data_IF_966460223541
#
_entry.id   IF_966460223541
#
_cell.length_a   1.000
_cell.length_b   1.000
_cell.length_c   1.000
_cell.angle_alpha   90.00
_cell.angle_beta   90.00
_cell.angle_gamma   90.00
#
_symmetry.space_group_name_H-M   'P 1'
#
loop_
_entity.id
_entity.type
_entity.pdbx_description
1 polymer ?
#
# COMPACT_ATOMS: atom_id res chain seq x y z
N UNK A 1 6.65 -12.16 -18.66
CA UNK A 1 5.91 -11.86 -17.67
C UNK A 1 5.30 -11.57 -16.75
N UNK A 2 4.38 -11.25 -15.95
CA UNK A 2 4.32 -10.52 -14.62
C UNK A 2 2.70 -11.12 -14.06
N UNK A 3 3.19 -11.30 -12.42
CA UNK A 3 2.15 -11.85 -11.70
C UNK A 3 1.88 -11.52 -10.37
N UNK A 4 0.87 -10.90 -9.79
CA UNK A 4 0.42 -10.47 -8.54
C UNK A 4 -0.03 -11.92 -8.01
N UNK A 5 0.97 -11.69 -6.79
CA UNK A 5 1.02 -12.76 -5.83
C UNK A 5 0.22 -12.29 -4.34
N UNK A 6 -1.32 -13.06 -4.21
CA UNK A 6 -1.70 -12.66 -3.07
C UNK A 6 -1.54 -12.47 -2.02
N UNK A 7 -1.90 -12.09 -1.30
CA UNK A 7 -1.51 -11.78 0.36
C UNK A 7 -2.35 -13.01 0.78
N UNK A 8 -2.09 -13.78 1.88
CA UNK A 8 -2.89 -14.63 2.52
C UNK A 8 -3.34 -14.41 3.72
N UNK A 9 -4.82 -14.68 4.63
CA UNK A 9 -5.16 -14.78 6.11
C UNK A 9 -4.76 -15.73 6.84
N UNK A 10 -4.36 -15.55 7.80
CA UNK A 10 -3.64 -17.08 8.85
C UNK A 10 -4.22 -18.33 8.66
N UNK A 11 -5.80 -18.48 7.55
CA UNK A 11 -6.25 -19.79 7.55
C UNK A 11 -5.81 -20.01 5.75
N UNK A 12 -4.94 -19.48 4.91
CA UNK A 12 -3.94 -19.65 3.70
C UNK A 12 -5.04 -19.34 2.96
N UNK A 13 -5.96 -18.46 3.15
CA UNK A 13 -7.20 -18.14 2.42
C UNK A 13 -6.97 -17.00 1.52
N UNK A 14 -6.87 -16.85 0.20
CA UNK A 14 -6.48 -15.12 -0.74
C UNK A 14 -7.27 -14.03 -0.52
N UNK A 15 -6.34 -12.91 -0.19
CA UNK A 15 -7.31 -11.49 0.72
C UNK A 15 -7.23 -11.00 -0.97
N UNK A 16 -8.83 -10.48 -1.52
CA UNK A 16 -8.84 -9.60 -2.75
C UNK A 16 -8.11 -8.12 -2.54
N UNK A 17 -7.66 -8.15 -3.67
CA UNK A 17 -6.87 -6.52 -4.06
C UNK A 17 -5.58 -6.28 -2.97
N UNK A 18 -5.23 -7.62 -2.36
CA UNK A 18 -4.18 -7.39 -2.24
C UNK A 18 -2.47 -7.99 -2.70
N UNK A 19 -1.47 -8.05 -2.35
CA UNK A 19 -0.54 -8.60 -2.65
C UNK A 19 0.85 -7.77 -3.00
N UNK A 20 1.70 -8.81 -3.83
CA UNK A 20 3.11 -8.29 -4.27
C UNK A 20 2.86 -9.02 -5.66
N UNK A 21 3.52 -7.27 -6.60
CA UNK A 21 3.82 -7.95 -8.52
C UNK A 21 5.24 -7.91 -8.37
N UNK A 22 5.49 -9.58 -9.33
CA UNK A 22 6.80 -10.01 -9.59
C UNK A 22 6.73 -9.82 -10.52
N UNK A 23 7.78 -9.33 -12.04
CA UNK A 23 7.80 -9.47 -13.24
C UNK A 23 9.36 -10.47 -13.33
N UNK A 24 9.31 -11.37 -14.37
CA UNK A 24 10.21 -12.25 -14.79
C UNK A 24 9.88 -12.26 -16.06
N UNK A 25 11.22 -12.45 -16.99
CA UNK A 25 11.28 -13.36 -18.12
C UNK A 25 10.47 -14.52 -18.66
N UNK A 26 10.29 -15.61 -17.56
CA UNK A 26 9.82 -16.54 -17.73
C UNK A 26 9.16 -17.32 -16.51
N UNK A 27 8.18 -18.76 -16.43
CA UNK A 27 7.35 -18.88 -15.18
C UNK A 27 8.54 -19.19 -14.42
N UNK A 28 9.78 -20.00 -14.63
CA UNK A 28 10.67 -20.79 -13.64
C UNK A 28 11.55 -19.62 -12.98
N UNK A 29 11.69 -17.98 -13.75
CA UNK A 29 12.72 -17.15 -12.71
C UNK A 29 11.64 -16.41 -11.97
N UNK A 30 10.20 -16.37 -12.52
CA UNK A 30 9.23 -16.00 -10.80
C UNK A 30 9.12 -17.01 -9.99
N UNK A 31 8.84 -18.67 -10.01
CA UNK A 31 9.73 -19.48 -9.01
C UNK A 31 10.33 -19.03 -8.32
N UNK A 32 12.01 -18.69 -8.77
CA UNK A 32 13.19 -18.51 -7.96
C UNK A 32 12.96 -17.16 -7.29
N UNK A 33 12.22 -16.09 -7.98
CA UNK A 33 11.93 -14.95 -6.95
C UNK A 33 10.97 -14.90 -5.67
N UNK A 34 9.89 -15.92 -6.14
CA UNK A 34 9.16 -16.42 -5.30
C UNK A 34 9.50 -17.31 -3.64
N UNK A 35 10.59 -18.34 -3.88
CA UNK A 35 11.80 -19.09 -3.22
C UNK A 35 12.73 -18.14 -2.15
N UNK A 36 13.00 -17.04 -3.63
CA UNK A 36 14.37 -16.40 -2.67
C UNK A 36 13.41 -14.99 -1.43
N UNK A 37 12.35 -14.99 -1.38
CA UNK A 37 11.63 -13.67 -0.49
C UNK A 37 11.66 -14.00 0.76
N UNK A 38 12.10 -15.85 0.88
CA UNK A 38 12.30 -15.61 2.74
C UNK A 38 13.83 -17.16 2.76
N UNK A 39 14.59 -16.64 3.55
CA UNK A 39 15.72 -16.97 4.01
C UNK A 39 16.01 -18.99 4.13
N UNK A 40 14.39 -18.95 4.36
CA UNK A 40 14.01 -20.14 4.68
C UNK A 40 13.82 -20.84 3.44
N UNK A 41 13.53 -20.98 2.56
CA UNK A 41 12.78 -21.01 0.86
C UNK A 41 14.03 -20.83 0.16
N UNK A 42 15.12 -20.01 -0.05
CA UNK A 42 16.01 -20.09 -0.54
C UNK A 42 17.28 -20.59 -0.84
N UNK A 43 17.61 -21.44 0.04
CA UNK A 43 18.34 -22.47 0.17
C UNK A 43 18.08 -24.15 -0.58
N UNK A 44 16.11 -24.12 -0.67
CA UNK A 44 16.07 -25.42 -1.33
C UNK A 44 16.09 -25.55 -3.12
N UNK A 45 15.45 -26.81 -3.00
CA UNK A 45 15.66 -26.67 -4.92
C UNK A 45 14.37 -26.51 -5.00
N UNK A 46 14.43 -24.90 -6.52
CA UNK A 46 12.87 -24.92 -7.15
C UNK A 46 12.09 -26.31 -6.88
N UNK A 47 11.90 -27.24 -6.92
CA UNK A 47 10.91 -28.45 -7.50
C UNK A 47 10.68 -28.83 -6.09
N UNK A 48 11.15 -29.04 -4.79
CA UNK A 48 11.02 -29.08 -3.41
C UNK A 48 10.05 -28.28 -3.21
N UNK A 49 10.63 -27.21 -3.12
CA UNK A 49 9.58 -25.97 -2.72
C UNK A 49 8.26 -25.88 -3.66
N UNK A 50 8.57 -26.00 -5.04
CA UNK A 50 6.36 -26.45 -5.72
C UNK A 50 5.77 -27.15 -4.68
N UNK A 51 6.59 -28.22 -4.51
CA UNK A 51 5.94 -29.49 -4.54
C UNK A 51 5.40 -29.24 -2.68
N UNK A 52 6.24 -28.69 -2.21
CA UNK A 52 5.51 -28.46 -0.83
C UNK A 52 4.60 -27.36 -0.34
N UNK A 53 4.78 -26.31 -1.26
CA UNK A 53 3.83 -25.33 -1.19
C UNK A 53 2.29 -25.64 -1.48
N UNK A 54 2.45 -26.70 -3.02
CA UNK A 54 1.16 -27.27 -3.38
C UNK A 54 0.40 -28.26 -2.19
N UNK A 55 1.72 -29.31 -1.67
CA UNK A 55 1.10 -29.80 -0.79
C UNK A 55 0.07 -29.14 0.47
N UNK A 56 0.45 -27.97 1.10
CA UNK A 56 -0.14 -27.42 1.69
C UNK A 56 -1.27 -26.84 1.69
N UNK A 57 -1.83 -26.52 0.25
CA UNK A 57 -2.66 -25.77 -0.52
C UNK A 57 -3.78 -26.66 -1.14
N UNK A 58 -3.38 -27.90 -1.59
CA UNK A 58 -4.52 -28.89 -2.04
C UNK A 58 -4.40 -30.40 -1.17
N UNK A 59 -4.14 -30.00 0.42
CA UNK A 59 -4.75 -30.63 1.28
C UNK A 59 -4.50 -32.07 1.05
N UNK A 60 -3.53 -32.91 0.05
CA UNK A 60 -3.71 -34.14 -0.39
C UNK A 60 -2.42 -34.51 -1.15
N UNK A 61 -2.42 -36.17 -1.61
CA UNK A 61 -1.59 -36.31 -2.48
C UNK A 61 -1.31 -35.40 -3.43
N UNK A 62 -0.86 -34.65 -3.65
CA UNK A 62 -0.33 -33.52 -4.82
C UNK A 62 -0.20 -34.42 -6.52
N UNK A 63 -0.97 -34.35 -6.93
CA UNK A 63 -0.50 -34.81 -8.67
C UNK A 63 1.22 -34.01 -8.97
N UNK A 64 2.05 -35.15 -9.17
CA UNK A 64 3.48 -35.09 -9.72
C UNK A 64 3.25 -33.97 -10.56
N UNK A 65 4.54 -32.96 -10.37
CA UNK A 65 5.20 -31.68 -11.18
C UNK A 65 5.53 -32.59 -12.55
N UNK A 66 5.20 -31.80 -14.05
CA UNK A 66 6.30 -32.60 -14.89
C UNK A 66 8.08 -32.35 -14.67
N UNK A 67 8.60 -33.47 -15.58
CA UNK A 67 9.80 -33.27 -15.49
C UNK A 67 10.93 -32.18 -15.71
N UNK A 68 10.56 -31.96 -16.42
CA UNK A 68 11.62 -30.72 -17.00
C UNK A 68 10.78 -29.31 -16.48
N UNK A 69 11.53 -28.98 -16.13
CA UNK A 69 12.29 -27.39 -14.96
C UNK A 69 10.61 -26.10 -15.43
N UNK A 70 10.79 -25.77 -16.76
CA UNK A 70 9.96 -24.79 -16.89
C UNK A 70 8.52 -25.03 -17.13
N UNK A 71 8.40 -26.49 -17.16
CA UNK A 71 7.00 -26.93 -17.68
C UNK A 71 6.31 -27.10 -16.00
N UNK A 72 7.41 -27.78 -15.36
CA UNK A 72 6.80 -27.59 -13.56
C UNK A 72 6.49 -26.13 -13.33
N UNK A 73 7.47 -25.40 -13.40
CA UNK A 73 7.24 -24.08 -13.24
C UNK A 73 5.91 -23.58 -13.32
N UNK A 74 5.57 -23.80 -14.80
CA UNK A 74 4.58 -23.16 -15.55
C UNK A 74 2.84 -24.19 -14.90
N UNK A 75 3.42 -25.36 -14.46
CA UNK A 75 2.14 -26.08 -13.98
C UNK A 75 1.81 -25.75 -12.23
N UNK A 76 2.70 -25.64 -11.64
CA UNK A 76 2.98 -24.88 -10.68
C UNK A 76 2.31 -23.38 -10.39
N UNK A 77 2.49 -22.55 -10.75
CA UNK A 77 2.13 -21.73 -11.19
C UNK A 77 0.32 -21.31 -11.72
N UNK A 78 0.15 -21.90 -12.48
CA UNK A 78 -1.29 -22.22 -12.70
C UNK A 78 -2.03 -22.86 -11.33
N UNK A 79 -1.57 -23.80 -11.04
CA UNK A 79 -2.36 -24.50 -10.18
C UNK A 79 -2.50 -23.67 -8.82
N UNK A 80 -1.66 -22.84 -8.02
CA UNK A 80 -1.66 -21.55 -7.40
C UNK A 80 -3.13 -20.42 -7.84
N UNK A 81 -2.80 -20.40 -9.26
CA UNK A 81 -3.98 -19.52 -10.25
C UNK A 81 -5.28 -20.11 -10.03
N UNK A 82 -5.10 -21.65 -10.06
CA UNK A 82 -6.62 -22.22 -9.43
C UNK A 82 -7.34 -22.16 -8.46
N UNK A 83 -6.35 -21.78 -7.36
CA UNK A 83 -6.40 -21.94 -5.70
C UNK A 83 -7.00 -19.73 -5.61
N UNK A 84 -6.26 -19.21 -6.30
CA UNK A 84 -6.90 -17.84 -6.30
C UNK A 84 -5.62 -17.00 -5.38
N UNK A 85 -4.66 -17.34 -5.39
CA UNK A 85 -2.97 -17.14 -4.79
C UNK A 85 -2.61 -16.19 -5.88
N UNK A 86 -2.50 -16.32 -7.13
CA UNK A 86 -1.84 -15.47 -7.96
C UNK A 86 -2.60 -15.40 -9.20
N UNK A 87 -2.71 -14.09 -9.49
CA UNK A 87 -2.96 -13.37 -11.09
C UNK A 87 -1.89 -13.28 -11.97
N UNK A 88 -2.07 -13.76 -13.32
CA UNK A 88 -1.38 -13.14 -14.46
C UNK A 88 -1.60 -12.36 -14.86
N UNK A 89 -1.03 -11.49 -15.06
CA UNK A 89 -1.08 -9.85 -15.45
C UNK A 89 -0.64 -9.74 -16.87
N UNK A 90 -1.20 -8.83 -18.14
CA UNK A 90 -0.71 -8.99 -19.41
C UNK A 90 0.83 -7.76 -19.45
N UNK A 91 1.83 -8.81 -20.47
CA UNK A 91 2.98 -8.93 -20.71
C UNK A 91 3.75 -7.27 -21.09
N UNK A 92 2.94 -6.19 -22.03
CA UNK A 92 2.71 -4.73 -22.08
C UNK A 92 2.31 -3.95 -22.11
N UNK A 93 1.57 -3.32 -21.30
CA UNK A 93 1.21 -1.59 -21.87
C UNK A 93 1.69 -0.73 -20.20
N UNK A 94 2.82 0.02 -20.50
CA UNK A 94 2.77 0.75 -19.13
C UNK A 94 3.43 0.73 -17.72
N UNK A 95 4.31 1.15 -17.04
CA UNK A 95 3.88 1.61 -15.70
C UNK A 95 2.10 2.16 -15.99
N UNK A 96 1.16 1.48 -15.43
CA UNK A 96 0.15 1.86 -15.88
C UNK A 96 -0.44 3.40 -15.02
N UNK A 97 0.13 4.28 -15.46
CA UNK A 97 -0.37 5.80 -14.50
C UNK A 97 -2.04 5.88 -14.03
N UNK A 98 -2.09 4.79 -13.25
CA UNK A 98 -3.23 4.36 -12.60
C UNK A 98 -4.37 3.99 -13.39
N UNK A 99 -4.81 2.99 -13.79
CA UNK A 99 -5.64 3.29 -14.86
C UNK A 99 -7.34 3.91 -14.42
N UNK A 100 -7.64 4.18 -15.07
CA UNK A 100 -9.03 4.80 -14.58
C UNK A 100 -10.21 4.29 -14.10
N UNK A 101 -9.93 2.73 -14.38
CA UNK A 101 -10.48 1.82 -13.16
C UNK A 101 -10.03 1.31 -12.34
N UNK A 102 -8.92 2.24 -11.81
CA UNK A 102 -9.04 1.95 -10.29
C UNK A 102 -9.40 3.08 -9.43
N UNK A 103 -10.04 4.51 -10.10
CA UNK A 103 -10.56 5.66 -9.57
C UNK A 103 -12.29 4.96 -10.14
N UNK A 104 -12.50 4.66 -11.15
CA UNK A 104 -13.76 3.16 -11.34
C UNK A 104 -14.35 2.49 -9.92
N UNK A 105 -13.22 2.04 -9.89
CA UNK A 105 -13.38 1.30 -8.98
C UNK A 105 -13.59 1.19 -7.28
N UNK A 106 -12.57 2.31 -6.82
CA UNK A 106 -12.61 3.17 -5.87
C UNK A 106 -13.86 3.99 -6.01
N UNK A 107 -14.76 4.34 -7.06
CA UNK A 107 -16.22 5.39 -7.84
C UNK A 107 -16.79 4.24 -7.30
N UNK A 108 -16.64 2.86 -8.35
CA UNK A 108 -17.56 1.67 -8.08
C UNK A 108 -18.10 1.09 -6.28
N UNK A 109 -17.07 1.12 -5.61
CA UNK A 109 -16.98 0.87 -4.70
C UNK A 109 -17.64 1.75 -3.49
N UNK A 110 -17.05 3.48 -3.47
CA UNK A 110 -18.00 4.12 -3.06
C UNK A 110 -19.38 4.72 -3.46
N UNK A 111 -20.14 4.19 -4.73
CA UNK A 111 -21.33 4.01 -5.15
C UNK A 111 -22.28 3.18 -4.39
N UNK A 112 -21.42 2.27 -3.87
CA UNK A 112 -22.29 0.89 -3.70
C UNK A 112 -22.38 0.83 -2.05
N UNK A 113 -22.07 1.79 -1.70
CA UNK A 113 -22.12 2.31 -0.54
C UNK A 113 -21.42 0.96 0.36
N UNK A 114 -20.29 0.55 0.09
CA UNK A 114 -19.29 -1.06 1.00
C UNK A 114 -18.16 -0.06 1.16
N UNK A 115 -18.16 1.51 1.03
CA UNK A 115 -17.25 2.42 1.58
C UNK A 115 -18.11 3.65 2.54
N UNK A 116 -17.34 4.40 3.14
CA UNK A 116 -17.94 5.43 3.67
C UNK A 116 -17.59 6.53 3.50
N UNK A 117 -16.50 6.48 2.04
CA UNK A 117 -15.57 7.21 1.23
C UNK A 117 -16.40 7.78 0.86
N UNK A 118 -16.61 9.87 1.12
CA UNK A 118 -17.83 10.44 0.50
C UNK A 118 -17.09 11.69 -1.01
N UNK A 119 -15.71 11.94 -1.02
CA UNK A 119 -15.24 12.30 -1.91
C UNK A 119 -13.57 11.90 -1.73
N UNK A 120 -13.05 12.24 -3.19
CA UNK A 120 -11.55 12.28 -3.51
C UNK A 120 -11.31 13.41 -4.12
N UNK A 121 -10.12 14.23 -3.44
CA UNK A 121 -10.44 15.51 -4.11
C UNK A 121 -8.70 15.53 -4.16
N UNK A 122 -7.82 16.22 -5.61
CA UNK A 122 -6.71 16.41 -5.49
C UNK A 122 -6.13 17.78 -4.86
N UNK A 123 -5.04 17.04 -3.79
CA UNK A 123 -4.53 18.18 -2.76
C UNK A 123 -3.10 18.34 -2.55
N UNK A 124 -2.61 19.38 -1.84
CA UNK A 124 -1.19 19.29 -1.51
C UNK A 124 -0.87 19.88 -0.46
N UNK A 125 0.31 19.27 0.52
CA UNK A 125 0.58 19.61 1.64
C UNK A 125 2.33 20.30 1.49
N UNK A 126 2.72 21.04 2.45
CA UNK A 126 3.87 21.25 2.60
C UNK A 126 4.96 19.92 3.31
N UNK A 127 6.00 19.54 2.88
CA UNK A 127 7.05 18.37 3.50
C UNK A 127 7.91 18.12 2.47
N UNK A 128 8.38 16.54 2.84
CA UNK A 128 9.49 16.32 2.08
C UNK A 128 8.83 14.67 2.35
N UNK A 129 8.98 14.14 1.12
CA UNK A 129 8.66 13.30 0.40
C UNK A 129 9.63 12.15 0.12
N UNK A 130 9.76 11.04 0.63
CA UNK A 130 10.95 10.17 0.16
C UNK A 130 10.31 8.10 -0.02
N UNK A 131 10.88 8.10 -1.47
CA UNK A 131 10.75 6.79 -1.96
C UNK A 131 11.63 5.96 -0.82
N UNK A 132 10.73 5.15 -0.21
CA UNK A 132 11.72 4.75 0.61
C UNK A 132 12.59 2.96 0.36
N UNK A 133 13.49 2.61 0.79
CA UNK A 133 14.00 0.94 -0.16
C UNK A 133 13.22 0.12 -0.35
N UNK A 134 12.01 -0.03 0.75
CA UNK A 134 11.17 -1.04 1.25
C UNK A 134 10.22 -1.20 -0.08
N UNK A 135 10.09 0.13 -0.85
CA UNK A 135 8.91 0.05 -1.54
C UNK A 135 7.95 1.12 -2.13
N UNK A 136 7.37 1.75 -0.65
CA UNK A 136 6.80 2.63 -0.63
C UNK A 136 6.75 4.18 0.10
N UNK A 137 6.38 5.05 -0.36
CA UNK A 137 6.95 6.53 0.19
C UNK A 137 6.86 7.04 1.61
N UNK A 138 7.37 7.50 1.89
CA UNK A 138 7.20 8.39 3.26
C UNK A 138 7.13 9.82 3.40
N UNK A 139 6.03 10.31 3.81
CA UNK A 139 6.27 11.63 4.10
C UNK A 139 6.97 12.13 5.32
N UNK A 140 7.41 13.38 5.14
CA UNK A 140 8.07 13.80 6.49
C UNK A 140 7.55 15.42 6.45
N UNK A 141 7.08 16.18 7.79
CA UNK A 141 6.46 16.96 8.11
C UNK A 141 7.48 18.06 8.71
N UNK A 142 7.82 19.37 8.68
CA UNK A 142 8.85 20.12 9.23
C UNK A 142 7.28 20.25 10.66
N UNK A 143 7.96 19.94 12.00
CA UNK A 143 7.15 20.09 13.17
C UNK A 143 6.31 21.39 13.05
N UNK A 144 6.90 22.60 12.72
CA UNK A 144 6.31 23.39 12.74
C UNK A 144 4.96 23.77 11.92
N UNK A 145 4.38 22.75 10.77
CA UNK A 145 3.54 22.70 10.28
C UNK A 145 2.43 22.18 10.89
N UNK A 146 2.81 20.97 11.87
CA UNK A 146 1.93 20.44 12.57
C UNK A 146 1.10 20.76 13.61
N UNK A 147 -0.05 20.67 13.50
CA UNK A 147 -1.29 21.19 13.67
C UNK A 147 -2.22 20.58 14.90
N UNK A 148 -1.98 19.16 14.82
CA UNK A 148 -2.32 18.32 15.77
C UNK A 148 -1.69 16.92 15.88
N UNK A 149 -1.26 16.29 16.66
CA UNK A 149 -1.13 14.63 16.80
C UNK A 149 -2.61 13.96 16.68
N UNK A 150 -2.52 13.00 16.45
CA UNK A 150 -3.49 11.78 16.62
C UNK A 150 -3.83 10.95 17.61
N UNK A 151 -4.51 10.78 18.37
CA UNK A 151 -5.31 9.87 19.26
C UNK A 151 -5.47 8.61 19.08
N UNK A 152 -5.35 7.90 19.88
CA UNK A 152 -6.80 6.47 20.07
C UNK A 152 -7.82 6.65 20.27
N UNK A 153 -8.59 7.90 20.44
CA UNK A 153 -9.53 8.52 20.24
C UNK A 153 -10.29 8.80 18.89
N UNK A 154 -10.78 8.35 18.22
CA UNK A 154 -10.95 8.75 16.29
C UNK A 154 -12.08 10.05 16.82
N UNK A 155 -12.66 9.77 17.78
CA UNK A 155 -13.89 11.06 17.69
C UNK A 155 -13.78 12.52 18.64
N UNK A 156 -12.07 12.05 19.34
CA UNK A 156 -11.39 13.59 20.16
C UNK A 156 -11.09 14.02 18.67
N UNK A 157 -10.23 13.09 17.91
CA UNK A 157 -9.59 13.54 16.59
C UNK A 157 -10.39 14.37 15.75
N UNK A 158 -11.74 13.64 15.73
CA UNK A 158 -12.74 14.52 14.38
C UNK A 158 -12.64 15.78 14.84
N UNK A 159 -13.30 15.85 16.32
CA UNK A 159 -13.69 17.18 16.81
C UNK A 159 -12.81 17.79 17.04
N UNK A 160 -11.41 17.47 17.17
CA UNK A 160 -10.52 18.76 17.07
C UNK A 160 -10.39 19.07 15.70
N UNK A 161 -10.16 18.81 15.08
CA UNK A 161 -10.35 18.64 13.41
C UNK A 161 -11.28 20.16 13.24
N UNK A 162 -12.36 20.05 13.60
CA UNK A 162 -13.08 21.03 13.41
C UNK A 162 -13.33 21.51 14.31
N UNK A 163 -12.30 22.35 15.74
CA UNK A 163 -12.28 23.51 16.44
C UNK A 163 -10.60 24.04 15.48
N UNK A 164 -10.31 23.42 14.67
CA UNK A 164 -8.82 23.85 14.42
C UNK A 164 -9.54 25.03 12.65
N UNK A 165 -10.30 24.71 12.21
CA UNK A 165 -10.98 25.74 11.23
C UNK A 165 -10.18 25.74 9.75
N UNK A 166 -10.27 27.01 9.21
CA UNK A 166 -9.12 27.20 8.07
C UNK A 166 -7.92 27.53 8.87
N UNK A 167 -6.98 26.26 8.41
CA UNK A 167 -5.35 27.14 8.96
C UNK A 167 -4.65 27.56 7.94
N UNK A 168 -3.84 28.68 8.25
CA UNK A 168 -2.78 28.87 7.57
C UNK A 168 -1.99 27.99 6.39
N UNK A 169 -1.84 27.81 4.81
CA UNK A 169 -1.49 27.32 3.92
C UNK A 169 -0.32 28.16 2.96
N UNK A 170 0.78 28.63 4.41
CA UNK A 170 1.77 29.28 3.56
C UNK A 170 3.26 28.69 3.74
N UNK A 171 3.68 28.92 2.39
CA UNK A 171 5.41 28.41 2.31
C UNK A 171 6.13 28.65 3.60
N UNK A 172 6.65 27.43 4.45
CA UNK A 172 7.13 27.46 5.25
C UNK A 172 8.62 28.19 5.25
N UNK A 173 8.98 28.58 6.21
CA UNK A 173 10.58 28.60 6.04
C UNK A 173 11.57 27.28 6.14
N UNK A 174 12.54 27.19 4.73
CA UNK A 174 12.99 26.34 5.33
C UNK A 174 13.39 25.36 3.85
N UNK A 175 13.63 24.33 3.84
CA UNK A 175 13.69 22.87 2.86
C UNK A 175 12.45 22.49 3.29
N UNK A 176 11.54 22.69 2.23
CA UNK A 176 10.08 21.50 2.22
C UNK A 176 9.91 22.04 0.49
N UNK A 177 9.03 20.54 0.05
CA UNK A 177 8.40 20.40 -1.40
C UNK A 177 7.07 21.09 -0.95
N UNK A 178 6.51 21.14 -2.33
CA UNK A 178 4.94 21.08 -2.25
C UNK A 178 4.42 19.60 -2.58
N UNK A 179 4.14 18.84 -1.55
CA UNK A 179 3.54 17.51 -1.96
C UNK A 179 2.50 17.37 -2.36
N UNK A 180 2.18 16.70 -3.84
CA UNK A 180 0.98 16.43 -4.29
C UNK A 180 0.22 15.00 -3.54
N UNK A 181 -0.73 14.93 -3.59
CA UNK A 181 -1.15 13.77 -2.77
C UNK A 181 -3.55 13.81 -3.76
N UNK A 182 -4.14 13.33 -2.58
CA UNK A 182 -5.40 12.93 -2.38
C UNK A 182 -5.77 13.54 -1.10
N UNK A 183 -7.04 14.15 -1.01
CA UNK A 183 -7.67 14.58 0.40
C UNK A 183 -8.91 13.77 0.12
N UNK A 184 -8.91 12.33 0.75
CA UNK A 184 -10.41 11.76 1.49
C UNK A 184 -10.86 12.09 2.36
N UNK A 185 -12.14 12.16 1.72
CA UNK A 185 -13.14 12.66 3.37
C UNK A 185 -14.17 11.38 3.60
N UNK A 186 -13.51 10.40 4.53
CA UNK A 186 -14.97 10.14 5.31
C UNK A 186 -16.08 10.13 6.46
N UNK A 187 -16.87 9.65 6.32
CA UNK A 187 -18.47 10.06 6.66
C UNK A 187 -18.34 9.82 8.54
N UNK A 188 -17.64 8.64 8.87
CA UNK A 188 -17.81 8.00 10.60
C UNK A 188 -16.60 7.87 10.63
N UNK A 189 -15.65 8.77 11.51
CA UNK A 189 -14.70 8.66 11.85
C UNK A 189 -14.42 7.25 13.14
N UNK A 190 -15.39 6.92 13.47
CA UNK A 190 -15.22 5.87 14.80
C UNK A 190 -15.06 4.64 13.93
N UNK A 191 -16.03 4.85 12.54
CA UNK A 191 -15.94 3.25 11.63
C UNK A 191 -14.23 3.42 10.97
N UNK A 192 -14.63 4.57 10.24
CA UNK A 192 -13.59 4.21 8.83
C UNK A 192 -12.24 4.66 9.57
N UNK A 193 -11.55 5.33 10.45
CA UNK A 193 -10.18 5.47 10.94
C UNK A 193 -9.58 4.64 11.27
N UNK A 194 -9.95 3.69 12.31
CA UNK A 194 -9.53 2.64 13.04
C UNK A 194 -8.52 1.30 11.87
N UNK A 195 -9.30 1.21 10.58
CA UNK A 195 -8.59 0.09 9.77
C UNK A 195 -7.37 0.87 8.97
N UNK A 196 -7.46 1.88 8.94
CA UNK A 196 -6.50 2.90 8.07
C UNK A 196 -5.36 2.72 8.97
N UNK A 197 -5.19 2.98 10.55
CA UNK A 197 -4.28 3.39 11.58
C UNK A 197 -3.49 1.84 11.77
N UNK A 198 -4.71 0.69 11.48
CA UNK A 198 -3.75 -0.61 11.29
C UNK A 198 -3.14 -0.84 10.28
N UNK A 199 -3.79 -0.34 9.29
CA UNK A 199 -2.40 -0.48 7.73
C UNK A 199 -1.14 0.21 8.12
N UNK A 200 -1.39 1.32 8.07
CA UNK A 200 -0.19 2.51 8.38
C UNK A 200 0.42 1.77 10.08
N UNK A 201 0.43 0.98 10.49
CA UNK A 201 1.04 0.54 12.09
C UNK A 201 0.72 1.93 13.17
N UNK A 202 -0.19 2.91 13.08
CA UNK A 202 -0.07 3.94 13.93
C UNK A 202 -0.55 3.53 15.20
N UNK A 203 0.33 3.55 16.61
CA UNK A 203 0.03 2.89 17.70
C UNK A 203 0.34 4.27 18.69
N UNK A 204 -0.98 4.42 19.03
CA UNK A 204 -0.71 5.92 19.71
C UNK A 204 0.04 5.11 21.25
N UNK A 205 0.73 6.32 21.86
CA UNK A 205 1.57 6.00 23.05
C UNK A 205 2.63 4.88 22.79
N UNK A 206 2.74 4.30 21.95
CA UNK A 206 3.62 2.81 21.37
C UNK A 206 4.45 3.40 20.41
N UNK A 207 5.06 2.49 19.79
CA UNK A 207 6.22 2.37 18.77
C UNK A 207 5.54 2.24 17.49
N UNK A 208 5.65 3.71 16.52
CA UNK A 208 5.25 3.80 15.19
C UNK A 208 5.77 4.51 14.31
N UNK A 209 6.21 3.26 12.69
CA UNK A 209 7.14 4.06 12.15
C UNK A 209 5.89 5.13 11.81
N UNK A 210 5.21 4.86 11.18
CA UNK A 210 4.57 6.31 10.67
C UNK A 210 3.14 6.39 12.29
N UNK A 211 3.31 8.23 12.17
CA UNK A 211 2.58 8.72 13.20
C UNK A 211 1.46 9.49 12.42
N UNK A 212 0.20 9.41 13.01
CA UNK A 212 -0.56 10.08 12.59
C UNK A 212 -1.11 11.96 13.11
N UNK A 213 -0.61 12.49 12.03
CA UNK A 213 -0.75 14.03 12.62
C UNK A 213 -1.51 14.97 12.07
N UNK A 214 -2.09 16.08 11.82
CA UNK A 214 -3.00 17.24 11.26
C UNK A 214 -2.15 18.16 10.84
N UNK A 215 -2.38 18.22 9.59
CA UNK A 215 -1.27 19.46 8.98
C UNK A 215 -2.41 20.19 8.03
N UNK A 216 -2.03 21.73 7.54
CA UNK A 216 -2.83 22.18 6.49
C UNK A 216 -2.71 21.57 4.79
N UNK A 217 -3.44 21.56 4.55
CA UNK A 217 -3.88 20.75 3.15
C UNK A 217 -4.77 22.13 2.00
N UNK A 218 -4.17 22.18 1.47
CA UNK A 218 -4.59 23.03 -0.10
C UNK A 218 -5.24 22.12 -0.77
N UNK A 219 -6.58 22.37 -0.68
CA UNK A 219 -8.04 21.36 -1.84
C UNK A 219 -8.01 22.45 -2.56
N UNK A 220 -7.72 22.74 -3.77
CA UNK A 220 -8.13 24.18 -5.00
C UNK A 220 -7.56 25.21 -4.46
N UNK A 221 -8.33 25.64 -3.79
CA UNK A 221 -7.84 27.35 -3.27
C UNK A 221 -8.57 27.16 -2.12
N UNK A 222 -8.86 26.41 -1.29
CA UNK A 222 -9.14 26.45 0.57
C UNK A 222 -8.44 25.47 0.79
N UNK A 223 -7.87 26.01 2.24
CA UNK A 223 -7.38 25.29 3.29
C UNK A 223 -8.08 25.03 4.16
N UNK A 224 -7.58 23.61 4.08
CA UNK A 224 -8.45 22.64 5.26
C UNK A 224 -7.25 21.96 6.27
N UNK A 225 -7.67 21.62 7.08
CA UNK A 225 -7.29 20.63 8.42
C UNK A 225 -7.15 19.03 7.94
N UNK A 226 -6.26 18.80 7.87
CA UNK A 226 -6.10 17.14 6.82
C UNK A 226 -5.45 16.28 8.32
N UNK A 227 -5.88 14.82 8.70
CA UNK A 227 -5.12 13.85 8.87
C UNK A 227 -4.23 13.19 8.30
N UNK A 228 -3.11 12.93 8.24
CA UNK A 228 -2.11 12.28 7.39
C UNK A 228 -0.92 11.89 8.09
N UNK A 229 -0.77 10.43 7.72
CA UNK A 229 0.48 9.70 8.10
C UNK A 229 1.77 10.43 7.34
N UNK A 230 2.58 10.33 8.81
CA UNK A 230 3.76 11.15 8.50
C UNK A 230 5.04 10.08 9.56
N UNK A 231 6.19 9.97 8.81
CA UNK A 231 7.59 9.75 9.47
C UNK A 231 8.45 10.39 10.04
N UNK A 232 8.52 10.39 11.36
CA UNK A 232 8.98 11.49 12.37
C UNK A 232 10.64 11.57 11.66
N UNK A 233 10.96 10.84 11.32
CA UNK A 233 12.75 10.51 11.12
C UNK A 233 12.82 9.00 9.95
N UNK A 234 13.09 9.29 8.41
CA UNK A 234 13.42 8.86 7.38
C UNK A 234 15.05 8.77 6.95
N UNK A 235 15.35 7.70 7.96
CA UNK A 235 16.79 7.67 7.53
C UNK A 235 17.54 6.41 5.90
N UNK A 236 16.16 5.65 5.64
CA UNK A 236 16.23 4.63 4.05
C UNK A 236 15.18 5.04 3.32
N UNK A 237 15.91 6.17 2.80
CA UNK A 237 14.86 6.37 1.14
C UNK A 237 15.52 7.36 0.86
N UNK A 238 15.20 8.02 -0.88
CA UNK A 238 15.58 8.80 -1.52
C UNK A 238 14.53 9.69 -1.73
N UNK A 239 14.88 11.45 -1.35
CA UNK A 239 13.96 12.10 -1.69
C UNK A 239 13.91 12.78 -3.07
N UNK A 240 12.46 12.45 -2.91
CA UNK A 240 11.84 12.91 -4.10
C UNK A 240 10.94 14.45 -4.44
N UNK A 241 12.08 15.34 -5.43
CA UNK A 241 12.09 16.85 -5.21
C UNK A 241 10.78 17.05 -5.73
N UNK A 242 10.38 16.50 -6.83
CA UNK A 242 9.09 16.65 -7.41
C UNK A 242 7.75 16.57 -6.30
N UNK A 243 7.87 16.20 -5.75
CA UNK A 243 7.26 16.36 -4.06
C UNK A 243 5.36 15.28 -4.94
N UNK A 244 6.09 14.01 -5.76
CA UNK A 244 5.37 13.19 -6.67
C UNK A 244 5.63 11.98 -6.47
N UNK A 245 5.15 10.75 -5.60
CA UNK A 245 5.24 9.99 -5.80
C UNK A 245 4.43 8.81 -6.51
N UNK A 246 5.74 8.15 -7.51
CA UNK A 246 5.15 7.53 -8.42
C UNK A 246 5.81 5.89 -7.84
N UNK A 247 4.96 5.07 -7.89
CA UNK A 247 4.70 3.71 -7.93
C UNK A 247 5.39 3.05 -8.69
N UNK A 248 6.86 2.56 -8.83
CA UNK A 248 7.69 2.10 -9.88
C UNK A 248 7.38 0.81 -10.11
#
# INVERSE_FOLDING_TARGET
MKILIRSTTLDGEPIPGSGETIQAADCLEVVELMRGQTPFTASRAPRDYMTEVLSGIEGGPTQPLPEEAAAAAAEFLTRLARHGLIEFLPDDKASDPWPERFLEALEKVRLSGRTNMRSIELAVIWGRLYHLHAGFPALEVPEGLILSRGTADPLADARRQQKIGTPRFGRPTGDSDLIHGELVTFTDPQRDLPPIDRLEGFRPGGHSMYQRVMVAVLCGRTSIPAWTFWMPHVENGTRLDTGVWHRA
#
